data_IF_772230405428
#
_entry.id   IF_772230405428
#
_cell.length_a   1.000
_cell.length_b   1.000
_cell.length_c   1.000
_cell.angle_alpha   90.00
_cell.angle_beta   90.00
_cell.angle_gamma   90.00
#
_symmetry.space_group_name_H-M   'P 1'
#
loop_
_entity.id
_entity.type
_entity.pdbx_description
1 polymer ?
#
# COMPACT_ATOMS: atom_id res chain seq x y z
N UNK A 1 2.68 -38.41 33.73
CA UNK A 1 1.77 -38.11 32.82
C UNK A 1 0.63 -36.91 33.30
N UNK A 2 0.39 -35.81 32.13
CA UNK A 2 -0.58 -34.98 32.60
C UNK A 2 -0.77 -34.27 31.06
N UNK A 3 -2.07 -34.67 30.75
CA UNK A 3 -2.83 -34.57 29.16
C UNK A 3 -3.20 -33.10 29.04
N UNK A 4 -2.26 -32.32 28.16
CA UNK A 4 -2.87 -30.85 27.96
C UNK A 4 -3.90 -31.32 26.61
N UNK A 5 -4.88 -30.50 26.83
CA UNK A 5 -6.35 -30.33 26.33
C UNK A 5 -6.41 -29.34 25.67
N UNK A 6 -6.34 -29.90 24.38
CA UNK A 6 -6.46 -28.28 23.30
C UNK A 6 -8.11 -27.88 22.99
N UNK A 7 -8.50 -26.89 23.44
CA UNK A 7 -9.78 -26.17 23.19
C UNK A 7 -9.99 -25.70 21.44
N UNK A 8 -10.60 -26.75 20.84
CA UNK A 8 -10.46 -26.85 19.67
C UNK A 8 -12.33 -26.27 19.32
N UNK A 9 -12.61 -24.31 19.41
CA UNK A 9 -14.17 -24.13 18.97
C UNK A 9 -14.46 -24.43 17.77
N UNK A 10 -15.41 -24.42 17.29
CA UNK A 10 -16.68 -25.48 16.29
C UNK A 10 -16.55 -24.08 15.78
N UNK A 11 -16.38 -23.76 14.39
CA UNK A 11 -16.40 -23.44 13.30
C UNK A 11 -15.75 -24.21 12.03
N UNK A 12 -16.17 -25.24 11.90
CA UNK A 12 -15.67 -26.09 10.56
C UNK A 12 -17.01 -26.30 9.47
N UNK A 13 -17.25 -25.40 8.63
CA UNK A 13 -17.09 -26.61 7.50
C UNK A 13 -16.68 -25.72 6.42
N UNK A 14 -15.64 -25.86 6.35
CA UNK A 14 -14.53 -25.10 4.79
C UNK A 14 -13.59 -26.03 4.47
N UNK A 15 -13.34 -26.63 5.11
CA UNK A 15 -12.27 -27.84 5.05
C UNK A 15 -12.78 -28.95 4.49
N UNK A 16 -13.25 -29.56 3.21
CA UNK A 16 -13.66 -31.20 3.15
C UNK A 16 -13.17 -30.99 1.78
N UNK A 17 -11.72 -30.92 1.27
CA UNK A 17 -10.87 -31.75 0.30
C UNK A 17 -9.31 -31.75 0.40
N UNK A 18 -9.37 -32.19 1.09
CA UNK A 18 -7.79 -32.06 1.55
C UNK A 18 -7.80 -33.84 2.13
N UNK A 19 -7.28 -35.19 0.70
CA UNK A 19 -7.39 -36.05 0.61
C UNK A 19 -6.61 -36.54 1.81
N UNK A 20 -7.16 -37.67 2.61
CA UNK A 20 -6.69 -38.21 4.20
C UNK A 20 -5.48 -38.96 3.91
N UNK A 21 -5.33 -39.21 2.50
CA UNK A 21 -3.42 -39.70 2.30
C UNK A 21 -2.75 -38.75 2.76
N UNK A 22 -2.48 -37.17 2.98
CA UNK A 22 -1.64 -36.27 2.91
C UNK A 22 -1.25 -36.17 4.08
N UNK A 23 -1.78 -36.93 5.00
CA UNK A 23 -1.55 -36.96 6.49
C UNK A 23 -1.35 -38.50 7.05
N UNK A 24 -0.56 -39.37 6.06
CA UNK A 24 0.42 -40.77 6.99
C UNK A 24 1.10 -39.83 7.85
N UNK A 25 1.42 -40.40 8.73
CA UNK A 25 2.94 -40.19 9.94
C UNK A 25 3.49 -40.76 9.59
N UNK A 26 4.29 -40.13 8.79
CA UNK A 26 5.87 -40.12 8.75
C UNK A 26 6.71 -39.73 9.94
N UNK A 27 7.20 -40.71 10.42
CA UNK A 27 7.96 -40.71 11.83
C UNK A 27 8.70 -40.31 11.06
N UNK A 28 8.76 -39.08 11.40
CA UNK A 28 9.77 -37.80 11.27
C UNK A 28 11.04 -37.47 12.30
N UNK A 29 12.19 -38.46 12.02
CA UNK A 29 13.12 -37.73 13.07
C UNK A 29 13.03 -36.27 13.33
N UNK A 30 12.49 -35.89 14.40
CA UNK A 30 11.97 -34.78 15.30
C UNK A 30 13.62 -34.42 15.88
N UNK A 31 14.39 -33.45 15.03
CA UNK A 31 15.23 -32.42 15.69
C UNK A 31 14.64 -31.38 16.04
N UNK A 32 15.10 -31.05 17.21
CA UNK A 32 14.48 -30.20 18.16
C UNK A 32 15.35 -29.22 17.28
N UNK A 33 14.39 -27.62 17.23
CA UNK A 33 14.41 -26.78 16.49
C UNK A 33 15.85 -25.77 17.19
N UNK A 34 16.78 -25.60 16.23
CA UNK A 34 17.92 -24.61 16.75
C UNK A 34 17.46 -23.52 17.04
N UNK A 35 18.57 -22.77 18.10
CA UNK A 35 18.26 -21.29 18.22
C UNK A 35 18.26 -20.45 17.54
N UNK A 36 18.43 -20.84 16.11
CA UNK A 36 18.38 -20.21 15.33
C UNK A 36 17.34 -19.62 14.52
N UNK A 37 16.36 -21.03 14.43
CA UNK A 37 14.91 -21.07 14.50
C UNK A 37 13.94 -20.92 14.93
N UNK A 38 14.13 -21.33 16.14
CA UNK A 38 13.59 -20.53 17.49
C UNK A 38 13.34 -19.01 17.63
N UNK A 39 14.29 -18.61 17.13
CA UNK A 39 14.06 -16.73 16.97
C UNK A 39 13.16 -16.35 16.24
N UNK A 40 12.80 -17.17 14.85
CA UNK A 40 12.43 -16.49 14.10
C UNK A 40 10.35 -16.63 14.36
N UNK A 41 10.50 -17.76 14.94
CA UNK A 41 9.26 -18.52 14.98
C UNK A 41 8.76 -18.17 16.45
N UNK A 42 9.36 -18.00 17.59
CA UNK A 42 8.66 -17.94 18.85
C UNK A 42 8.41 -16.45 19.29
N UNK A 43 8.70 -15.52 18.54
CA UNK A 43 8.03 -14.49 18.59
C UNK A 43 7.14 -13.89 17.04
N UNK A 44 6.95 -14.93 16.21
CA UNK A 44 6.47 -14.45 15.03
C UNK A 44 5.00 -14.80 14.83
N UNK A 45 4.71 -14.10 13.90
CA UNK A 45 3.32 -13.78 13.88
C UNK A 45 2.68 -14.30 12.42
N UNK A 46 2.24 -15.36 12.15
CA UNK A 46 1.29 -16.01 11.29
C UNK A 46 0.00 -15.52 11.24
N UNK A 47 -0.45 -14.65 10.16
CA UNK A 47 -1.73 -14.15 9.93
C UNK A 47 -2.00 -14.87 8.77
N UNK A 48 -3.63 -15.53 8.65
CA UNK A 48 -4.05 -15.62 7.90
C UNK A 48 -5.30 -14.84 7.36
N UNK A 49 -5.62 -13.75 6.40
CA UNK A 49 -6.51 -12.92 6.24
C UNK A 49 -7.38 -13.43 4.75
N UNK A 50 -8.62 -13.66 5.37
CA UNK A 50 -9.33 -13.93 3.96
C UNK A 50 -10.45 -12.69 3.93
N UNK A 51 -11.20 -12.72 3.07
CA UNK A 51 -12.40 -11.36 2.70
C UNK A 51 -12.83 -11.91 1.33
N UNK A 52 -14.18 -11.36 1.05
CA UNK A 52 -14.87 -11.18 -0.12
C UNK A 52 -15.15 -9.63 -0.19
N UNK A 53 -14.44 -9.29 -0.80
CA UNK A 53 -15.25 -7.89 -1.64
C UNK A 53 -15.91 -7.66 -3.07
N UNK A 54 -16.83 -6.72 -2.64
CA UNK A 54 -17.63 -6.44 -3.76
C UNK A 54 -17.43 -5.04 -3.77
N UNK A 55 -17.21 -4.01 -5.47
CA UNK A 55 -17.06 -2.97 -5.89
C UNK A 55 -18.44 -3.62 -7.11
N UNK A 56 -19.71 -2.23 -6.55
CA UNK A 56 -20.83 -1.69 -7.66
C UNK A 56 -20.61 -0.31 -7.65
N UNK A 57 -19.60 0.26 -9.08
CA UNK A 57 -20.01 1.66 -9.08
C UNK A 57 -20.77 1.96 -10.70
N UNK A 58 -21.98 2.66 -10.48
CA UNK A 58 -23.13 3.08 -11.89
C UNK A 58 -22.50 4.41 -11.93
N UNK A 59 -22.68 4.61 -13.40
CA UNK A 59 -21.95 5.82 -13.75
C UNK A 59 -23.48 6.43 -14.15
N UNK A 60 -23.62 7.84 -14.00
CA UNK A 60 -24.80 8.53 -14.93
C UNK A 60 -24.03 8.79 -16.18
N UNK A 61 -25.02 8.19 -16.92
CA UNK A 61 -24.88 8.55 -18.75
C UNK A 61 -25.56 10.17 -18.98
N UNK A 62 -24.68 10.65 -19.05
CA UNK A 62 -24.87 12.16 -19.53
C UNK A 62 -25.78 12.54 -20.57
N UNK A 63 -25.74 11.34 -21.51
CA UNK A 63 -27.25 11.65 -22.74
C UNK A 63 -27.96 11.30 -21.86
N UNK A 64 -28.27 10.24 -21.48
CA UNK A 64 -29.95 9.36 -21.47
C UNK A 64 -30.12 9.90 -19.91
N UNK A 65 -29.11 10.42 -18.46
CA UNK A 65 -29.58 10.81 -17.18
C UNK A 65 -29.69 9.29 -16.25
N UNK A 66 -29.78 8.31 -17.33
CA UNK A 66 -29.64 6.65 -16.54
C UNK A 66 -28.50 6.41 -15.61
N UNK A 67 -28.26 5.80 -14.48
CA UNK A 67 -27.46 5.38 -13.96
C UNK A 67 -27.40 3.81 -14.50
N UNK A 68 -25.83 3.75 -15.04
CA UNK A 68 -25.25 2.19 -15.76
C UNK A 68 -24.38 1.84 -14.93
N UNK A 69 -23.36 0.60 -15.84
CA UNK A 69 -22.16 0.64 -15.99
C UNK A 69 -21.43 1.56 -16.96
N UNK A 70 -21.77 1.28 -18.17
CA UNK A 70 -21.25 2.19 -18.91
C UNK A 70 -19.82 2.41 -19.13
N UNK A 71 -19.46 3.17 -19.71
CA UNK A 71 -17.29 3.60 -20.00
C UNK A 71 -16.68 3.44 -18.88
N UNK A 72 -16.97 3.74 -17.68
CA UNK A 72 -16.17 3.89 -16.39
C UNK A 72 -17.22 3.59 -15.53
N UNK A 73 -17.83 2.71 -15.14
CA UNK A 73 -18.33 1.65 -14.22
C UNK A 73 -17.76 0.80 -13.97
N UNK A 74 -17.70 0.13 -13.01
CA UNK A 74 -17.54 -0.85 -12.31
C UNK A 74 -17.92 -1.46 -11.42
N UNK A 75 -18.15 -3.26 -11.85
CA UNK A 75 -18.55 -4.11 -11.29
C UNK A 75 -17.60 -5.58 -11.00
N UNK A 76 -17.27 -5.55 -9.60
CA UNK A 76 -16.10 -6.15 -9.26
C UNK A 76 -16.82 -7.62 -7.97
N UNK A 77 -16.47 -8.81 -7.64
CA UNK A 77 -16.50 -9.80 -6.90
C UNK A 77 -14.96 -10.42 -6.65
N UNK A 78 -14.60 -10.41 -5.25
CA UNK A 78 -13.09 -10.99 -5.57
C UNK A 78 -13.37 -11.72 -4.38
N UNK A 79 -13.22 -12.73 -4.15
CA UNK A 79 -12.33 -13.58 -2.78
C UNK A 79 -11.05 -13.20 -2.88
N UNK A 80 -10.66 -12.96 -1.43
CA UNK A 80 -9.21 -12.61 -1.06
C UNK A 80 -8.93 -13.56 -0.13
N UNK A 81 -7.60 -14.51 -0.27
CA UNK A 81 -7.17 -15.00 0.83
C UNK A 81 -5.52 -14.65 0.98
N UNK A 82 -4.90 -14.12 1.90
CA UNK A 82 -3.58 -13.46 2.06
C UNK A 82 -3.11 -14.09 3.32
N UNK A 83 -1.80 -14.85 3.34
CA UNK A 83 -0.86 -15.26 4.22
C UNK A 83 0.14 -13.75 4.58
N UNK A 84 0.47 -13.52 5.70
CA UNK A 84 1.62 -12.56 5.97
C UNK A 84 2.09 -13.78 7.32
N UNK A 85 3.77 -13.60 7.00
CA UNK A 85 4.45 -13.60 8.57
C UNK A 85 5.14 -12.68 8.71
N UNK A 86 5.33 -12.28 10.09
CA UNK A 86 6.43 -10.87 10.57
C UNK A 86 7.27 -12.21 11.28
N UNK A 87 8.05 -12.09 11.13
CA UNK A 87 9.37 -12.97 12.16
C UNK A 87 9.64 -12.12 13.42
N UNK A 88 9.90 -13.02 14.82
CA UNK A 88 10.84 -12.67 15.81
C UNK A 88 12.45 -12.25 14.93
N UNK A 89 13.34 -11.10 15.92
CA UNK A 89 14.63 -11.35 15.29
C UNK A 89 15.56 -11.99 16.19
N UNK A 90 16.78 -12.68 14.78
CA UNK A 90 17.77 -13.51 15.75
C UNK A 90 18.59 -12.57 16.15
N UNK A 91 19.20 -12.65 17.78
CA UNK A 91 19.84 -12.41 18.05
C UNK A 91 19.50 -10.71 18.26
N UNK A 92 17.89 -10.74 18.57
CA UNK A 92 17.38 -9.28 18.62
C UNK A 92 17.91 -8.47 17.67
N UNK A 93 18.56 -8.61 16.35
CA UNK A 93 19.16 -7.69 15.26
C UNK A 93 18.59 -8.49 14.00
N UNK A 94 18.26 -9.41 13.37
CA UNK A 94 17.87 -10.03 11.95
C UNK A 94 16.30 -10.69 12.06
N UNK A 95 15.89 -10.34 11.48
CA UNK A 95 14.25 -11.09 11.29
C UNK A 95 14.00 -11.04 9.38
N UNK A 96 13.26 -11.15 9.33
CA UNK A 96 12.24 -11.30 7.89
C UNK A 96 10.56 -11.16 8.00
N UNK A 97 10.07 -10.54 6.80
CA UNK A 97 8.61 -10.51 6.98
C UNK A 97 8.29 -11.45 5.35
N UNK A 98 7.07 -11.46 5.50
CA UNK A 98 6.37 -12.28 4.16
C UNK A 98 5.00 -12.21 4.02
N UNK A 99 5.04 -11.01 2.99
CA UNK A 99 2.70 -10.98 2.48
C UNK A 99 3.04 -11.52 1.28
N UNK A 100 1.81 -12.96 1.13
CA UNK A 100 1.86 -13.97 -0.33
C UNK A 100 0.17 -13.90 0.11
N UNK A 101 -0.47 -13.30 -1.35
CA UNK A 101 -1.64 -13.01 -1.47
C UNK A 101 -2.28 -14.12 -2.49
N UNK A 102 -3.54 -14.65 -2.54
CA UNK A 102 -4.50 -14.53 -3.81
C UNK A 102 -5.52 -13.66 -3.86
N UNK A 103 -5.95 -13.30 -4.76
CA UNK A 103 -7.29 -12.77 -5.13
C UNK A 103 -8.13 -13.18 -6.28
N UNK A 104 -9.68 -14.13 -6.03
CA UNK A 104 -9.62 -14.70 -7.14
C UNK A 104 -11.16 -14.14 -7.29
N UNK A 105 -10.99 -13.75 -8.85
CA UNK A 105 -12.97 -13.26 -9.22
C UNK A 105 -13.65 -14.54 -9.02
N UNK A 106 -14.62 -13.73 -8.20
CA UNK A 106 -15.99 -14.60 -8.22
C UNK A 106 -17.18 -13.94 -9.28
N UNK A 107 -17.17 -14.03 -10.00
CA UNK A 107 -18.24 -14.15 -11.50
C UNK A 107 -17.63 -13.20 -12.45
N UNK A 108 -18.95 -12.53 -12.73
CA UNK A 108 -18.72 -11.19 -14.08
C UNK A 108 -18.09 -9.85 -13.55
N UNK A 109 -16.91 -9.43 -14.14
CA UNK A 109 -16.56 -8.40 -13.61
C UNK A 109 -16.19 -7.16 -15.10
N UNK A 110 -16.44 -5.92 -14.66
CA UNK A 110 -16.56 -4.64 -15.40
C UNK A 110 -15.62 -3.83 -15.00
N UNK A 111 -14.96 -3.03 -15.65
CA UNK A 111 -14.07 -2.07 -15.59
C UNK A 111 -12.99 -2.02 -14.57
N UNK A 112 -12.29 -1.20 -14.70
CA UNK A 112 -11.26 -0.80 -13.29
C UNK A 112 -11.46 -1.01 -12.30
N UNK A 113 -12.04 -2.08 -11.36
CA UNK A 113 -12.14 -2.15 -10.47
C UNK A 113 -10.72 -2.53 -9.24
N UNK A 114 -9.17 -2.16 -9.71
CA UNK A 114 -8.00 -1.96 -8.91
C UNK A 114 -8.52 -2.55 -7.92
N UNK A 115 -8.67 -4.34 -8.00
CA UNK A 115 -8.26 -5.65 -7.09
C UNK A 115 -8.07 -6.33 -7.58
N UNK A 116 -8.43 -7.01 -9.39
CA UNK A 116 -8.27 -8.06 -9.93
C UNK A 116 -6.85 -7.56 -10.82
N UNK A 117 -6.07 -8.50 -11.24
CA UNK A 117 -4.95 -8.81 -12.32
C UNK A 117 -5.81 -7.76 -13.24
N UNK A 118 -4.97 -6.74 -13.99
CA UNK A 118 -5.49 -6.30 -14.87
C UNK A 118 -4.62 -6.97 -16.19
N UNK A 119 -5.14 -7.88 -16.66
CA UNK A 119 -4.80 -8.43 -18.44
C UNK A 119 -5.19 -7.47 -19.37
N UNK A 120 -4.07 -7.29 -20.53
CA UNK A 120 -4.00 -6.01 -21.37
C UNK A 120 -4.25 -7.11 -22.76
N UNK A 121 -4.15 -8.14 -22.74
CA UNK A 121 -3.91 -9.19 -23.72
C UNK A 121 -4.88 -9.88 -23.80
N UNK A 122 -6.20 -10.13 -23.16
CA UNK A 122 -6.96 -10.77 -22.99
C UNK A 122 -8.23 -10.45 -23.89
N UNK A 123 -8.13 -9.33 -24.10
CA UNK A 123 -9.14 -8.50 -25.61
C UNK A 123 -8.85 -8.61 -26.66
N UNK A 124 -9.46 -7.66 -27.59
CA UNK A 124 -9.03 -7.23 -29.00
C UNK A 124 -7.59 -7.49 -29.27
N UNK A 125 -6.61 -8.13 -30.06
CA UNK A 125 -5.18 -7.41 -30.06
C UNK A 125 -4.91 -6.25 -30.57
N UNK A 126 -4.39 -5.96 -29.98
CA UNK A 126 -3.82 -4.11 -30.55
C UNK A 126 -4.92 -3.25 -30.09
N UNK A 127 -6.04 -3.69 -29.09
CA UNK A 127 -7.05 -2.73 -28.67
C UNK A 127 -6.96 -2.44 -26.81
N UNK A 128 -7.12 -1.19 -27.04
CA UNK A 128 -6.92 -1.16 -25.52
C UNK A 128 -8.17 -1.75 -24.57
N UNK A 129 -8.41 -3.38 -24.44
CA UNK A 129 -9.41 -3.77 -23.97
C UNK A 129 -9.30 -4.90 -22.44
N UNK A 130 -8.73 -4.65 -21.64
CA UNK A 130 -8.02 -5.06 -20.63
C UNK A 130 -9.34 -6.04 -20.18
N UNK A 131 -9.22 -7.04 -19.56
CA UNK A 131 -10.09 -7.68 -18.42
C UNK A 131 -9.51 -7.85 -16.76
N UNK A 132 -10.06 -8.50 -16.05
CA UNK A 132 -9.90 -8.21 -14.98
C UNK A 132 -9.94 -9.93 -14.82
N UNK A 133 -8.80 -10.23 -14.18
CA UNK A 133 -8.33 -11.81 -13.78
C UNK A 133 -7.56 -12.13 -12.39
N UNK A 134 -8.12 -13.23 -12.30
CA UNK A 134 -7.68 -13.89 -10.52
C UNK A 134 -6.26 -13.77 -10.56
N UNK A 135 -5.36 -13.57 -9.82
CA UNK A 135 -3.87 -13.84 -9.71
C UNK A 135 -3.75 -14.09 -8.56
N UNK A 136 -1.71 -14.14 -8.10
CA UNK A 136 -1.02 -14.75 -6.72
C UNK A 136 -0.25 -13.95 -6.83
N UNK A 137 0.17 -13.53 -6.04
CA UNK A 137 1.70 -12.70 -5.52
C UNK A 137 2.55 -12.58 -4.16
N UNK A 138 3.09 -12.06 -4.37
CA UNK A 138 4.32 -11.72 -3.07
C UNK A 138 4.27 -10.41 -2.79
N UNK A 139 3.67 -9.55 -2.05
CA UNK A 139 3.65 -8.50 -1.88
C UNK A 139 5.31 -7.96 -0.60
N UNK A 140 5.16 -8.48 -0.17
CA UNK A 140 6.26 -8.89 1.03
C UNK A 140 7.36 -9.78 1.09
N UNK A 141 8.59 -9.85 0.92
CA UNK A 141 9.46 -10.29 1.46
C UNK A 141 10.65 -9.80 1.60
N UNK A 142 10.84 -9.59 2.89
CA UNK A 142 11.93 -8.30 3.28
C UNK A 142 12.74 -8.90 4.54
N UNK A 143 13.87 -8.91 4.41
CA UNK A 143 15.08 -8.45 5.31
C UNK A 143 14.65 -7.71 6.32
N UNK A 144 15.05 -7.43 8.15
CA UNK A 144 14.67 -6.92 8.55
C UNK A 144 16.03 -6.56 9.73
N UNK A 145 16.78 -5.68 10.16
CA UNK A 145 16.93 -4.99 10.69
C UNK A 145 16.76 -4.09 12.30
N UNK A 146 17.30 -4.42 12.92
CA UNK A 146 16.97 -3.90 14.52
C UNK A 146 18.37 -3.81 15.28
N UNK A 147 18.65 -2.21 15.41
CA UNK A 147 20.12 -2.29 15.79
C UNK A 147 19.64 -1.24 17.28
N UNK A 148 20.23 -1.65 18.53
CA UNK A 148 19.74 -0.57 19.48
C UNK A 148 18.71 -0.81 20.08
N UNK A 149 18.45 -0.20 21.15
CA UNK A 149 17.64 -0.33 22.26
C UNK A 149 16.27 0.55 22.22
N UNK A 150 15.10 -0.07 23.17
CA UNK A 150 14.01 1.27 23.57
C UNK A 150 14.73 2.72 23.71
N UNK A 151 13.75 3.43 22.35
CA UNK A 151 13.97 4.85 22.48
C UNK A 151 15.67 5.22 21.92
N UNK A 152 16.33 4.82 21.45
CA UNK A 152 17.32 4.53 20.28
C UNK A 152 17.64 3.43 19.69
N UNK A 153 16.95 2.94 18.54
CA UNK A 153 17.37 2.52 17.56
C UNK A 153 17.35 3.15 15.92
N UNK A 154 17.81 1.82 15.61
CA UNK A 154 17.85 1.88 13.71
C UNK A 154 17.02 0.48 13.20
N UNK A 155 16.06 0.59 12.70
CA UNK A 155 15.77 -0.01 11.78
C UNK A 155 15.42 -0.20 10.77
N UNK A 156 15.79 -1.03 9.63
CA UNK A 156 15.59 -1.32 7.92
C UNK A 156 14.85 -2.45 7.65
N UNK A 157 13.77 -2.00 7.10
CA UNK A 157 13.72 -3.16 5.92
C UNK A 157 14.20 -3.17 4.33
N UNK A 158 14.49 -4.37 3.97
CA UNK A 158 15.39 -4.48 2.42
C UNK A 158 15.08 -5.64 1.53
N UNK A 159 14.46 -5.60 0.47
CA UNK A 159 13.82 -6.85 -0.39
C UNK A 159 12.84 -5.77 -1.07
N UNK A 160 11.35 -6.73 -1.24
CA UNK A 160 10.15 -6.60 -1.29
C UNK A 160 9.35 -6.09 -0.15
N UNK A 161 9.53 -4.34 -0.15
CA UNK A 161 8.88 -3.77 1.42
C UNK A 161 7.93 -3.05 0.89
N UNK A 162 7.00 -2.49 2.08
CA UNK A 162 6.35 -1.38 1.52
C UNK A 162 7.26 -0.18 2.28
N UNK A 163 6.98 0.63 1.88
CA UNK A 163 7.40 2.59 2.13
C UNK A 163 6.18 3.33 2.73
N UNK A 164 7.53 3.40 3.91
CA UNK A 164 5.93 4.35 4.59
C UNK A 164 7.09 5.69 5.61
N UNK A 165 7.92 6.13 4.72
CA UNK A 165 8.93 7.39 5.62
C UNK A 165 8.89 8.57 4.64
N UNK A 166 8.95 9.71 4.81
CA UNK A 166 9.10 10.93 4.10
C UNK A 166 7.69 10.99 3.46
N UNK A 167 7.72 11.27 2.43
CA UNK A 167 6.52 11.67 1.18
C UNK A 167 6.24 10.35 0.58
N UNK A 168 6.54 9.86 0.86
CA UNK A 168 6.00 7.91 0.63
C UNK A 168 5.18 6.86 1.30
N UNK A 169 4.27 6.94 1.30
CA UNK A 169 3.36 6.10 2.13
C UNK A 169 2.93 4.92 1.25
N UNK A 170 3.14 3.66 1.82
CA UNK A 170 2.45 3.21 1.22
C UNK A 170 1.14 2.77 1.52
N UNK A 171 -0.05 2.53 0.21
CA UNK A 171 -1.66 1.89 0.24
C UNK A 171 -1.39 1.00 0.47
N UNK A 172 -2.84 0.77 0.54
CA UNK A 172 -3.60 -0.85 1.26
C UNK A 172 -5.01 -0.79 0.45
N UNK A 173 -5.00 -1.95 -0.37
CA UNK A 173 -6.18 -1.81 -0.71
C UNK A 173 -6.75 -3.35 -0.07
N UNK A 174 -6.63 -4.59 -0.90
CA UNK A 174 -6.76 -6.02 -0.03
C UNK A 174 -5.08 -6.29 0.64
N UNK A 175 -4.25 -6.04 -0.49
CA UNK A 175 -2.97 -6.08 -0.02
C UNK A 175 -2.01 -5.11 0.23
N UNK A 176 -0.90 -5.19 0.74
CA UNK A 176 -0.23 -3.89 0.50
C UNK A 176 0.39 -3.68 -0.51
N UNK A 177 0.46 -2.24 -1.45
CA UNK A 177 1.78 -1.79 -1.88
C UNK A 177 3.06 -2.01 -1.37
N UNK A 178 4.11 -2.52 -2.71
CA UNK A 178 4.98 -2.23 -2.17
C UNK A 178 6.02 -2.01 -3.31
N UNK A 179 7.50 -1.92 -2.64
CA UNK A 179 8.47 -1.23 -3.39
C UNK A 179 9.82 -2.58 -2.98
N UNK A 180 11.00 -2.43 -3.93
CA UNK A 180 11.97 -3.33 -4.42
C UNK A 180 12.57 -2.16 -3.71
N UNK A 181 12.81 -2.75 -2.98
CA UNK A 181 14.50 -1.24 -1.90
C UNK A 181 14.44 -1.21 -0.75
N UNK A 182 14.68 -0.20 -0.39
CA UNK A 182 14.94 -0.02 1.26
C UNK A 182 13.82 0.55 2.08
N UNK A 183 13.67 0.56 3.36
CA UNK A 183 13.21 1.24 4.13
C UNK A 183 13.90 1.72 5.76
N UNK A 184 14.43 2.44 6.15
CA UNK A 184 14.69 2.86 7.54
C UNK A 184 14.03 3.73 8.11
N UNK A 185 14.42 3.84 9.29
CA UNK A 185 14.02 4.89 10.37
C UNK A 185 15.24 4.73 11.89
N UNK A 186 15.35 5.79 11.94
CA UNK A 186 16.48 6.46 13.16
C UNK A 186 15.36 6.66 14.41
N UNK A 187 15.55 5.98 15.00
CA UNK A 187 14.75 6.78 16.35
C UNK A 187 15.63 7.21 17.39
N UNK A 188 15.60 8.27 18.20
CA UNK A 188 16.45 8.80 19.09
C UNK A 188 15.04 10.19 20.17
N UNK A 189 14.92 9.37 21.34
CA UNK A 189 13.88 9.30 22.02
C UNK A 189 12.46 9.36 21.55
N UNK A 190 12.21 11.33 20.62
CA UNK A 190 10.68 11.73 20.46
C UNK A 190 10.98 12.09 18.76
N UNK A 191 12.07 12.13 18.36
CA UNK A 191 12.74 12.35 17.04
C UNK A 191 12.58 10.90 16.39
N UNK A 192 12.11 11.07 15.38
CA UNK A 192 12.19 9.63 13.96
C UNK A 192 12.86 10.04 13.15
N UNK A 193 13.75 9.69 12.48
CA UNK A 193 14.13 10.40 10.97
C UNK A 193 14.45 9.17 9.82
N UNK A 194 13.88 9.33 8.93
CA UNK A 194 13.42 8.16 7.80
C UNK A 194 14.41 8.50 6.61
N UNK A 195 14.47 7.27 6.15
CA UNK A 195 15.32 7.66 4.69
C UNK A 195 14.56 6.19 4.07
N UNK A 196 13.98 6.47 2.50
CA UNK A 196 14.10 4.92 1.72
C UNK A 196 14.63 5.34 0.25
N UNK A 197 14.78 4.59 -0.52
CA UNK A 197 15.08 4.27 -1.54
C UNK A 197 13.93 3.26 -2.18
N UNK A 198 13.73 3.24 -3.44
CA UNK A 198 13.12 1.99 -4.30
C UNK A 198 13.66 2.17 -5.89
N UNK A 199 13.98 1.27 -6.73
CA UNK A 199 13.61 1.88 -7.80
C UNK A 199 12.39 0.81 -8.53
N UNK A 200 11.69 0.12 -8.02
CA UNK A 200 10.47 -1.25 -8.30
C UNK A 200 9.37 -0.21 -7.82
N UNK A 201 8.13 -0.90 -7.99
CA UNK A 201 7.11 -0.51 -7.50
C UNK A 201 5.85 -1.53 -8.00
N UNK A 202 5.43 -2.08 -7.35
CA UNK A 202 3.67 -3.28 -6.98
C UNK A 202 3.21 -2.55 -7.07
N UNK A 203 1.50 -2.25 -7.48
CA UNK A 203 0.14 -2.18 -6.80
C UNK A 203 -0.37 -3.52 -6.39
N UNK A 204 -1.13 -3.58 -5.28
CA UNK A 204 -2.10 -4.34 -5.16
C UNK A 204 -2.82 -4.94 -5.75
N UNK A 205 -2.64 -4.64 -7.14
CA UNK A 205 -3.56 -5.45 -8.19
C UNK A 205 -2.65 -6.17 -9.43
N UNK A 206 -1.44 -6.16 -8.85
CA UNK A 206 -0.18 -6.17 -9.71
C UNK A 206 0.37 -7.55 -9.27
N UNK A 207 0.86 -8.49 -10.29
CA UNK A 207 1.79 -9.71 -9.93
C UNK A 207 2.86 -9.43 -9.64
N UNK A 208 3.53 -8.51 -10.39
CA UNK A 208 4.80 -8.35 -10.16
C UNK A 208 5.29 -6.97 -9.87
N UNK A 209 6.76 -6.90 -9.71
CA UNK A 209 7.04 -6.14 -9.23
C UNK A 209 7.76 -4.88 -10.57
N UNK A 210 6.80 -3.66 -10.92
CA UNK A 210 7.76 -2.99 -12.47
C UNK A 210 8.54 -1.78 -12.50
N UNK A 211 9.06 -1.48 -13.12
CA UNK A 211 9.65 -0.04 -13.32
C UNK A 211 8.53 0.89 -12.51
N UNK A 212 9.02 2.12 -11.79
CA UNK A 212 8.13 2.93 -11.88
C UNK A 212 8.30 3.43 -13.27
N UNK A 213 7.10 4.62 -13.42
CA UNK A 213 6.86 5.05 -14.69
C UNK A 213 5.89 6.60 -14.71
N UNK A 214 6.34 7.55 -15.77
CA UNK A 214 5.36 9.09 -15.89
C UNK A 214 3.74 8.49 -16.33
N UNK A 215 3.67 7.31 -16.33
CA UNK A 215 2.26 7.06 -16.81
C UNK A 215 1.59 5.30 -16.16
N UNK A 216 0.50 5.82 -15.99
CA UNK A 216 -0.73 5.11 -14.35
C UNK A 216 -0.48 3.92 -14.88
N UNK A 217 -0.17 3.40 -16.20
CA UNK A 217 -0.78 1.58 -16.42
C UNK A 217 0.37 0.97 -16.24
N UNK A 218 1.52 1.54 -15.94
CA UNK A 218 2.83 0.98 -15.81
C UNK A 218 3.64 0.84 -17.22
N UNK A 219 3.40 1.05 -18.09
CA UNK A 219 3.65 0.97 -19.44
C UNK A 219 2.89 -0.57 -20.24
N UNK A 220 1.86 -1.21 -19.45
CA UNK A 220 1.25 -2.18 -19.85
C UNK A 220 0.42 -1.86 -20.60
N UNK A 221 0.12 -1.00 -21.09
CA UNK A 221 -1.12 -0.49 -22.18
C UNK A 221 -0.37 0.41 -23.34
N UNK A 222 1.13 -0.10 -23.25
CA UNK A 222 1.57 1.05 -24.18
C UNK A 222 1.40 0.43 -25.67
N UNK A 223 1.13 1.36 -26.57
CA UNK A 223 0.97 1.00 -27.73
C UNK A 223 -0.28 0.44 -28.51
N UNK A 224 -1.32 -0.33 -27.24
CA UNK A 224 -2.31 -0.21 -27.44
C UNK A 224 -3.32 0.50 -28.17
N UNK A 225 -4.64 0.41 -28.92
CA UNK A 225 -5.55 1.52 -29.25
C UNK A 225 -6.36 1.77 -28.34
N UNK A 226 -6.70 3.16 -28.04
CA UNK A 226 -7.66 3.81 -27.26
C UNK A 226 -8.80 4.24 -27.45
N UNK A 227 -9.64 3.93 -28.91
CA UNK A 227 -10.62 4.67 -29.22
C UNK A 227 -9.76 5.37 -30.19
N UNK A 228 -9.14 4.50 -31.31
CA UNK A 228 -8.39 5.14 -32.32
C UNK A 228 -7.49 6.48 -32.07
N UNK A 229 -6.93 5.88 -30.39
CA UNK A 229 -5.52 7.17 -30.22
C UNK A 229 -4.72 5.65 -29.74
N UNK A 230 -3.58 5.72 -29.83
CA UNK A 230 -2.54 4.44 -29.84
C UNK A 230 -1.58 5.19 -28.29
N UNK A 231 -2.03 4.18 -27.55
CA UNK A 231 -1.45 4.71 -25.53
C UNK A 231 -0.13 4.78 -26.07
N UNK A 232 0.56 6.21 -25.35
CA UNK A 232 2.22 6.27 -25.67
C UNK A 232 2.78 5.66 -24.02
N UNK A 233 3.99 5.12 -24.83
CA UNK A 233 4.69 5.04 -23.36
C UNK A 233 5.16 6.02 -22.24
N UNK A 234 4.49 5.97 -20.95
CA UNK A 234 5.59 6.89 -20.23
C UNK A 234 7.11 6.76 -19.73
N UNK A 235 7.51 7.34 -19.37
CA UNK A 235 9.68 7.34 -19.48
C UNK A 235 9.63 7.20 -18.02
N UNK A 236 10.63 6.24 -17.69
CA UNK A 236 11.07 5.16 -16.95
C UNK A 236 11.80 6.55 -16.16
N UNK A 237 11.55 6.15 -14.56
CA UNK A 237 11.66 7.24 -13.29
C UNK A 237 12.64 5.75 -13.11
N UNK A 238 14.27 5.94 -12.99
CA UNK A 238 14.81 5.16 -12.03
C UNK A 238 15.03 4.75 -11.04
N UNK A 239 14.07 5.78 -10.14
CA UNK A 239 14.41 5.64 -8.44
C UNK A 239 13.53 6.61 -8.30
N UNK A 240 12.74 6.32 -6.88
CA UNK A 240 12.64 7.13 -6.03
C UNK A 240 13.35 6.96 -4.40
N UNK A 241 13.51 7.94 -3.91
CA UNK A 241 14.05 8.18 -2.32
C UNK A 241 13.07 9.35 -1.81
N UNK A 242 13.38 9.58 -0.45
CA UNK A 242 12.26 9.86 0.72
C UNK A 242 13.16 9.90 1.46
N UNK A 243 12.89 11.27 2.28
CA UNK A 243 13.54 11.33 3.42
C UNK A 243 12.26 11.88 4.74
N UNK A 244 12.52 11.92 5.95
CA UNK A 244 11.52 12.12 6.38
C UNK A 244 11.91 12.46 7.99
N UNK A 245 11.22 13.71 8.42
CA UNK A 245 11.61 13.50 10.18
C UNK A 245 10.20 13.78 11.11
N UNK A 246 10.20 12.36 11.87
CA UNK A 246 8.88 12.52 12.69
C UNK A 246 9.00 13.07 14.65
N UNK A 247 8.51 14.02 14.81
CA UNK A 247 8.80 14.87 16.30
C UNK A 247 7.59 14.78 17.68
N UNK A 248 7.88 13.90 18.07
CA UNK A 248 6.54 13.63 19.35
C UNK A 248 6.82 14.73 20.41
N UNK A 249 6.05 15.88 20.35
CA UNK A 249 6.08 16.97 21.57
C UNK A 249 4.92 16.72 22.87
N UNK A 250 4.50 14.93 22.63
CA UNK A 250 3.99 14.81 23.68
C UNK A 250 2.52 14.70 23.17
N UNK A 251 1.64 15.78 23.35
CA UNK A 251 0.41 16.32 22.42
C UNK A 251 0.07 16.41 21.26
N UNK A 252 1.65 16.67 21.17
CA UNK A 252 1.34 17.03 19.38
C UNK A 252 2.68 16.45 18.61
N UNK A 253 2.46 16.04 17.31
CA UNK A 253 3.42 15.30 16.24
C UNK A 253 3.28 16.25 15.04
N UNK A 254 4.48 16.22 14.89
CA UNK A 254 5.32 16.82 13.44
C UNK A 254 5.59 16.03 12.78
N UNK A 255 5.01 15.89 11.25
CA UNK A 255 5.82 14.84 10.21
C UNK A 255 6.34 15.71 9.15
N UNK A 256 7.28 16.26 9.12
CA UNK A 256 7.88 16.78 7.67
C UNK A 256 8.57 15.40 6.90
N UNK A 257 8.49 15.99 5.33
CA UNK A 257 9.16 15.03 4.59
C UNK A 257 9.72 15.49 3.42
N UNK A 258 10.42 15.07 2.62
CA UNK A 258 10.88 15.35 0.89
C UNK A 258 10.90 13.74 0.40
N UNK A 259 11.03 14.13 -1.05
CA UNK A 259 11.12 13.01 -1.63
C UNK A 259 11.45 13.28 -3.33
N UNK A 260 12.04 12.74 -3.83
CA UNK A 260 11.77 12.71 -5.45
C UNK A 260 11.77 11.82 -6.23
N UNK A 261 11.39 11.12 -7.51
CA UNK A 261 11.27 10.69 -8.37
C UNK A 261 11.91 11.25 -9.10
N UNK A 262 13.54 10.49 -9.80
CA UNK A 262 14.89 10.77 -10.42
C UNK A 262 14.02 11.61 -11.60
N UNK A 263 14.35 12.50 -11.49
CA UNK A 263 14.21 13.50 -12.80
C UNK A 263 12.49 13.85 -13.50
N UNK A 264 11.71 13.34 -12.93
CA UNK A 264 10.36 13.39 -12.96
C UNK A 264 9.85 14.12 -11.48
N UNK A 265 10.00 14.34 -10.43
CA UNK A 265 8.89 14.91 -9.61
C UNK A 265 9.70 15.05 -7.98
N UNK A 266 9.39 16.06 -7.98
CA UNK A 266 9.93 16.69 -6.31
C UNK A 266 8.49 16.58 -5.63
N UNK A 267 8.69 15.95 -4.50
CA UNK A 267 7.20 16.97 -2.96
C UNK A 267 7.79 16.63 -1.89
N UNK A 268 6.93 17.53 -0.92
CA UNK A 268 7.60 17.90 0.11
C UNK A 268 6.01 17.61 0.76
N UNK A 269 6.12 17.33 2.45
CA UNK A 269 4.89 17.03 3.28
C UNK A 269 5.60 17.81 4.11
N UNK A 270 3.66 18.59 5.06
CA UNK A 270 4.41 18.75 6.74
C UNK A 270 3.03 18.75 7.19
N UNK A 271 2.57 17.66 8.34
CA UNK A 271 1.46 17.38 9.08
C UNK A 271 2.10 17.82 10.34
N UNK A 272 0.94 18.58 10.75
CA UNK A 272 0.82 18.71 12.37
C UNK A 272 -0.20 18.03 13.11
N UNK A 273 -0.22 17.64 13.70
CA UNK A 273 -1.67 16.50 14.64
C UNK A 273 -1.29 17.21 16.19
N UNK A 274 -2.43 17.03 16.89
CA UNK A 274 -2.56 17.89 17.90
C UNK A 274 -3.60 16.99 18.39
N UNK A 275 -3.26 16.40 19.90
CA UNK A 275 -4.49 15.64 20.75
C UNK A 275 -4.67 16.55 21.91
N UNK A 276 -5.86 17.24 21.97
CA UNK A 276 -5.97 17.67 23.72
C UNK A 276 -7.48 17.37 24.08
N UNK A 277 -6.79 16.58 25.35
CA UNK A 277 -7.87 16.52 26.43
C UNK A 277 -8.80 18.17 26.98
N UNK A 278 -9.90 17.87 26.60
CA UNK A 278 -10.29 19.67 27.10
C UNK A 278 -11.19 19.43 28.45
N UNK A 279 -11.74 18.21 28.52
CA UNK A 279 -12.18 18.13 29.56
C UNK A 279 -12.17 16.54 30.27
N UNK A 280 -12.96 15.25 31.08
CA UNK A 280 -12.41 14.51 31.09
C UNK A 280 -12.97 12.99 30.25
N UNK A 281 -14.75 13.78 29.43
CA UNK A 281 -15.38 12.82 28.75
C UNK A 281 -15.22 13.97 27.38
N UNK A 282 -14.41 15.00 26.68
CA UNK A 282 -14.17 15.21 25.73
C UNK A 282 -12.60 15.81 24.96
N UNK A 283 -12.45 15.03 24.47
CA UNK A 283 -10.84 15.50 23.54
C UNK A 283 -11.36 16.10 21.96
N UNK A 284 -10.22 16.54 21.53
CA UNK A 284 -9.91 17.26 20.09
C UNK A 284 -8.78 16.63 19.72
N UNK A 285 -8.80 16.15 18.06
CA UNK A 285 -7.83 15.69 17.80
C UNK A 285 -7.93 17.03 16.65
N UNK A 286 -6.77 17.73 16.22
CA UNK A 286 -6.83 18.59 15.36
C UNK A 286 -5.40 18.23 14.01
N UNK A 287 -5.43 18.88 13.23
CA UNK A 287 -4.54 17.95 11.73
C UNK A 287 -4.66 19.39 11.25
N UNK A 288 -3.67 19.38 10.62
CA UNK A 288 -3.15 20.24 9.38
C UNK A 288 -2.04 19.53 8.78
N UNK A 289 -2.58 19.41 7.46
CA UNK A 289 -1.77 18.97 6.29
C UNK A 289 -1.42 19.78 5.44
N UNK A 290 -0.25 19.56 4.55
CA UNK A 290 0.03 19.93 3.46
C UNK A 290 1.35 19.45 3.01
N UNK A 291 0.74 19.32 1.60
CA UNK A 291 2.04 18.88 0.31
C UNK A 291 2.08 19.35 -0.88
N UNK A 292 3.14 19.80 -1.06
CA UNK A 292 3.92 20.42 -2.15
C UNK A 292 3.99 19.63 -3.17
N UNK A 293 3.85 19.91 -4.24
CA UNK A 293 4.98 19.61 -5.51
C UNK A 293 5.52 20.49 -6.62
N UNK A 294 6.23 19.53 -7.18
CA UNK A 294 6.62 20.29 -8.80
C UNK A 294 7.71 19.29 -9.40
N UNK A 295 7.60 19.27 -11.07
CA UNK A 295 7.73 18.46 -11.41
C UNK A 295 9.27 19.30 -12.23
N UNK A 296 10.03 18.22 -12.36
CA UNK A 296 11.25 18.21 -13.14
C UNK A 296 11.07 18.48 -14.43
N UNK A 297 11.74 18.86 -15.21
CA UNK A 297 11.38 19.17 -16.44
C UNK A 297 12.42 18.05 -17.67
N UNK A 298 13.44 17.09 -17.30
CA UNK A 298 14.00 16.27 -17.27
C UNK A 298 12.87 15.22 -18.06
N UNK A 299 12.11 14.82 -17.00
CA UNK A 299 11.10 13.80 -17.10
C UNK A 299 9.88 13.99 -17.88
N UNK A 300 9.53 14.88 -16.97
CA UNK A 300 8.22 15.18 -16.94
C UNK A 300 7.53 15.93 -18.41
N UNK A 301 8.96 16.33 -19.40
CA UNK A 301 8.62 17.14 -20.59
C UNK A 301 7.45 18.24 -19.75
N UNK A 302 7.10 18.87 -19.08
CA UNK A 302 6.46 20.33 -18.38
C UNK A 302 7.88 21.19 -18.63
N UNK A 303 7.39 22.43 -19.20
CA UNK A 303 8.30 23.44 -19.33
C UNK A 303 7.84 24.97 -17.88
N UNK A 304 8.86 25.09 -17.70
CA UNK A 304 8.63 25.52 -16.42
C UNK A 304 7.58 25.42 -15.61
N UNK A 305 7.79 24.27 -14.81
CA UNK A 305 6.31 23.76 -14.18
C UNK A 305 6.38 24.63 -12.89
N UNK A 306 5.06 24.74 -12.22
CA UNK A 306 4.40 25.42 -11.50
C UNK A 306 4.79 24.84 -10.19
N UNK A 307 4.57 24.68 -8.88
CA UNK A 307 4.19 24.65 -7.46
C UNK A 307 3.00 24.24 -7.75
N UNK A 308 2.55 22.78 -7.47
CA UNK A 308 1.48 22.46 -7.14
C UNK A 308 1.48 22.63 -5.42
N UNK A 309 0.04 22.33 -4.90
CA UNK A 309 0.26 21.81 -3.79
C UNK A 309 -1.60 21.52 -3.26
N UNK A 310 -1.43 20.84 -1.58
CA UNK A 310 -2.94 20.67 -1.20
C UNK A 310 -2.64 20.83 0.22
N UNK A 311 -3.29 21.45 1.00
CA UNK A 311 -3.50 21.99 1.88
C UNK A 311 -4.97 21.48 2.45
N UNK A 312 -4.96 20.94 3.70
CA UNK A 312 -5.97 20.00 4.41
C UNK A 312 -5.94 20.60 5.83
N UNK A 313 -6.71 21.30 6.52
CA UNK A 313 -7.21 21.35 8.04
C UNK A 313 -8.39 20.14 8.61
N UNK A 314 -8.33 19.54 9.46
CA UNK A 314 -9.24 18.46 10.42
C UNK A 314 -9.50 18.68 11.33
N UNK A 315 -10.33 18.85 12.15
CA UNK A 315 -11.15 18.82 13.82
C UNK A 315 -11.96 17.89 14.01
N UNK A 316 -11.73 16.77 14.98
CA UNK A 316 -12.28 15.58 15.50
C UNK A 316 -12.53 15.85 16.98
N UNK A 317 -13.70 16.65 17.41
CA UNK A 317 -14.09 16.01 18.75
C UNK A 317 -14.51 15.20 18.74
N UNK A 318 -14.57 14.21 19.84
CA UNK A 318 -15.04 13.39 20.70
C UNK A 318 -15.78 13.61 22.00
N UNK A 319 -16.92 13.24 22.46
CA UNK A 319 -17.48 13.02 23.36
C UNK A 319 -18.68 11.56 23.78
N UNK A 320 -17.78 11.20 24.79
CA UNK A 320 -18.18 9.74 24.75
C UNK A 320 -18.39 8.59 23.69
N UNK A 321 -19.35 8.96 22.98
CA UNK A 321 -19.18 7.67 22.10
C UNK A 321 -19.36 8.21 20.62
N UNK A 322 -19.71 9.80 20.36
CA UNK A 322 -19.95 10.67 19.29
C UNK A 322 -18.66 11.52 19.17
N UNK A 323 -18.32 11.20 17.77
CA UNK A 323 -17.06 12.64 17.19
C UNK A 323 -17.95 13.14 16.36
N UNK A 324 -17.72 14.45 16.08
CA UNK A 324 -18.15 15.30 14.99
C UNK A 324 -16.59 15.90 14.78
N UNK A 325 -16.94 15.30 13.28
CA UNK A 325 -15.91 16.05 12.09
C UNK A 325 -15.92 17.25 11.27
N UNK A 326 -15.11 18.31 11.48
CA UNK A 326 -15.55 19.46 10.22
C UNK A 326 -13.78 19.56 9.88
N UNK A 327 -14.01 19.44 8.56
CA UNK A 327 -12.35 19.58 7.61
C UNK A 327 -12.89 20.82 6.37
N UNK A 328 -12.07 21.05 6.19
CA UNK A 328 -11.63 21.72 5.10
C UNK A 328 -10.71 21.69 4.15
N UNK A 329 -10.29 21.16 2.55
CA UNK A 329 -9.19 21.19 2.54
C UNK A 329 -9.24 22.25 1.10
N UNK A 330 -7.95 22.06 0.34
CA UNK A 330 -7.82 23.24 -1.19
C UNK A 330 -6.79 22.62 -1.35
N UNK A 331 -7.10 22.05 -3.27
CA UNK A 331 -5.89 22.06 -3.95
C UNK A 331 -5.81 22.98 -5.20
N UNK A 332 -4.28 23.21 -5.63
CA UNK A 332 -3.77 24.19 -6.35
C UNK A 332 -2.90 23.12 -7.67
N UNK A 333 -3.59 22.85 -8.35
CA UNK A 333 -2.78 22.10 -9.41
C UNK A 333 -2.78 22.40 -11.17
N UNK A 334 -1.91 22.98 -11.52
CA UNK A 334 -2.52 24.00 -12.79
C UNK A 334 -1.94 22.77 -14.04
N UNK A 335 -1.05 22.26 -13.62
CA UNK A 335 -0.31 20.97 -14.43
C UNK A 335 -1.26 19.69 -14.63
N UNK A 336 -2.34 19.31 -13.47
CA UNK A 336 -3.55 18.29 -13.43
C UNK A 336 -4.71 19.10 -13.14
N UNK A 337 -5.61 18.36 -13.59
CA UNK A 337 -6.97 19.05 -12.83
C UNK A 337 -6.93 18.08 -11.36
N UNK A 338 -6.29 17.23 -11.22
CA UNK A 338 -6.01 17.15 -9.88
C UNK A 338 -4.63 16.67 -9.25
N UNK A 339 -4.15 17.31 -8.03
CA UNK A 339 -3.15 16.79 -7.08
C UNK A 339 -2.71 15.12 -7.24
N UNK A 340 -2.10 14.45 -7.64
CA UNK A 340 -1.07 13.18 -6.98
C UNK A 340 -0.62 13.02 -5.81
N UNK A 341 -1.63 12.47 -4.78
CA UNK A 341 -0.72 12.35 -3.59
C UNK A 341 -0.53 10.50 -3.65
N UNK A 342 0.80 10.00 -2.87
CA UNK A 342 2.07 10.50 -2.92
C UNK A 342 2.79 10.67 -4.25
N UNK A 343 4.13 10.33 -4.34
CA UNK A 343 5.50 9.71 -5.24
C UNK A 343 4.81 8.82 -6.30
N UNK A 344 3.45 7.96 -6.15
CA UNK A 344 3.18 6.75 -6.94
C UNK A 344 2.64 6.78 -8.03
N UNK A 345 3.37 6.34 -8.93
CA UNK A 345 2.98 6.55 -10.61
C UNK A 345 1.48 6.43 -10.74
N UNK A 346 0.77 6.15 -9.56
CA UNK A 346 -0.79 5.62 -10.14
C UNK A 346 -1.93 6.80 -10.03
N UNK A 347 -1.35 7.96 -9.66
CA UNK A 347 -2.75 8.76 -9.10
C UNK A 347 -3.16 9.30 -10.26
N UNK A 348 -3.35 8.80 -11.43
CA UNK A 348 -4.10 9.26 -12.55
C UNK A 348 -5.46 7.74 -12.41
N UNK A 349 -6.39 8.45 -11.76
CA UNK A 349 -7.87 7.64 -12.07
C UNK A 349 -9.07 8.68 -12.60
N UNK A 350 -9.32 8.39 -13.72
CA UNK A 350 -10.65 9.03 -14.87
C UNK A 350 -12.02 9.49 -13.98
#
# INVERSE_FOLDING_TARGET
MTSHRLRVSLCTPLFLFIAADAFAEEETDYEAPSQFEKAFYDEGKLNLNTSLYIRHRAVKDPATGKYGLGPAGIQNQTGNVAISYISGYYQDVIGFDFWGNANIKLGHTVGQSEILYYDYDCGEPGKFSPCEKSYMSVSVAALKLNLGDAGTNFKLAAGYTPINSGTVKSSWGLNPHAFRGFDSALTLDKLRLTYAWADRFKNDWSRDFKPMTTAWHQNNAAGLDDNGKTIKAGAIIDYIHTVGAVYNFGSTVLDVGYGEGKGYRRNWQAQVERHDTLTKDVSLQSKLFYQGARYIEDLSKIKDPATEYYVGVGFNLSHDNTVWSLGYSQNYAPEHRRLQLPLNPVGELR
#
